data_IF_639893933761
#
_entry.id   IF_639893933761
#
_cell.length_a   1.000
_cell.length_b   1.000
_cell.length_c   1.000
_cell.angle_alpha   90.00
_cell.angle_beta   90.00
_cell.angle_gamma   90.00
#
_symmetry.space_group_name_H-M   'P 1'
#
loop_
_entity.id
_entity.type
_entity.pdbx_description
1 polymer ?
#
# COMPACT_ATOMS: atom_id res chain seq x y z
N UNK A 1 5.09 15.33 -8.24
CA UNK A 1 4.02 14.37 -7.95
C UNK A 1 4.54 13.06 -8.28
N UNK A 2 4.88 11.92 -7.55
CA UNK A 2 5.49 10.61 -7.58
C UNK A 2 5.14 9.45 -8.62
N UNK A 3 6.08 8.81 -8.76
CA UNK A 3 5.52 7.18 -9.07
C UNK A 3 4.65 6.57 -8.20
N UNK A 4 3.87 5.51 -8.17
CA UNK A 4 3.36 4.79 -7.63
C UNK A 4 4.46 4.24 -6.67
N UNK A 5 4.84 3.46 -7.79
CA UNK A 5 6.02 2.11 -7.08
C UNK A 5 7.23 3.14 -6.02
N UNK A 6 7.53 4.67 -6.19
CA UNK A 6 7.96 5.50 -4.84
C UNK A 6 7.64 5.30 -4.06
N UNK A 7 6.07 5.65 -4.01
CA UNK A 7 5.53 5.84 -2.67
C UNK A 7 4.91 4.76 -2.06
N UNK A 8 5.10 3.53 -2.60
CA UNK A 8 5.10 2.40 -2.02
C UNK A 8 6.23 2.04 -1.46
N UNK A 9 7.42 2.56 -1.83
CA UNK A 9 8.73 2.25 -1.23
C UNK A 9 8.99 3.04 0.12
N UNK A 10 8.19 4.34 0.02
CA UNK A 10 7.96 5.24 1.28
C UNK A 10 7.07 4.98 2.16
N UNK A 11 5.88 4.47 1.57
CA UNK A 11 5.11 3.50 2.52
C UNK A 11 5.55 2.32 3.31
N UNK A 12 6.67 1.48 2.86
CA UNK A 12 6.59 0.29 3.42
C UNK A 12 5.78 -0.70 2.66
N UNK A 13 5.16 -0.54 1.62
CA UNK A 13 4.24 -1.66 0.80
C UNK A 13 4.42 -2.03 -0.31
N UNK A 14 3.58 -2.93 -0.77
CA UNK A 14 4.26 -3.92 -2.39
C UNK A 14 3.64 -2.61 -2.80
N UNK A 15 4.29 -2.81 -3.97
CA UNK A 15 3.08 -2.33 -5.36
C UNK A 15 1.87 -2.32 -5.64
N UNK A 16 1.58 -3.65 -5.39
CA UNK A 16 0.50 -4.39 -5.95
C UNK A 16 -0.77 -3.99 -5.04
N UNK A 17 -0.21 -3.65 -3.09
CA UNK A 17 -1.09 -3.26 -2.14
C UNK A 17 -1.40 -1.86 -2.42
N UNK A 18 -0.64 -1.24 -3.26
CA UNK A 18 -0.26 0.16 -2.97
C UNK A 18 -2.14 0.61 -4.26
N UNK A 19 -1.51 -0.18 -5.49
CA UNK A 19 -2.32 -0.07 -6.88
C UNK A 19 -4.04 -0.64 -6.06
N UNK A 20 -4.24 -1.15 -5.17
CA UNK A 20 -5.34 -2.19 -4.74
C UNK A 20 -5.93 -0.83 -3.70
N UNK A 21 -4.95 -0.01 -3.36
CA UNK A 21 -5.77 1.23 -2.42
C UNK A 21 -6.00 2.71 -3.34
N UNK A 22 -5.32 2.27 -4.77
CA UNK A 22 -6.17 3.20 -5.48
C UNK A 22 -7.14 3.20 -6.05
N UNK A 23 -7.25 2.27 -6.68
CA UNK A 23 -8.56 1.22 -7.13
C UNK A 23 -9.70 1.37 -5.98
N UNK A 24 -9.43 1.07 -4.63
CA UNK A 24 -10.57 1.28 -4.20
C UNK A 24 -10.33 2.27 -3.67
N UNK A 25 -10.18 3.40 -3.83
CA UNK A 25 -10.53 4.85 -3.95
C UNK A 25 -10.09 5.26 -2.73
N UNK A 26 -9.21 4.76 -1.84
CA UNK A 26 -8.50 4.93 -0.55
C UNK A 26 -7.40 6.14 -0.59
N UNK A 27 -6.83 5.90 -1.25
CA UNK A 27 -5.51 7.00 -2.31
C UNK A 27 -6.06 7.75 -3.22
N UNK A 28 -6.17 8.91 -3.31
CA UNK A 28 -6.31 9.99 -4.03
C UNK A 28 -4.64 10.31 -5.28
N UNK A 29 -5.07 10.01 -6.35
CA UNK A 29 -4.34 10.02 -7.53
C UNK A 29 -4.77 10.88 -8.94
N UNK A 30 -3.90 11.44 -9.57
CA UNK A 30 -4.53 11.82 -10.64
C UNK A 30 -3.67 10.65 -11.83
N UNK A 31 -4.08 10.62 -12.89
CA UNK A 31 -3.63 9.68 -14.15
C UNK A 31 -2.80 10.80 -15.07
N UNK A 32 -1.77 10.59 -15.50
CA UNK A 32 -1.02 10.71 -17.05
C UNK A 32 -1.87 10.68 -17.75
N UNK A 33 -1.81 11.59 -18.96
CA UNK A 33 -2.24 11.37 -20.71
C UNK A 33 -2.39 9.47 -21.04
N UNK A 34 -1.17 8.83 -20.55
CA UNK A 34 -0.74 7.55 -20.65
C UNK A 34 -1.20 6.77 -19.59
N UNK A 35 -2.52 7.03 -18.72
CA UNK A 35 -2.74 5.80 -17.73
C UNK A 35 -1.97 5.69 -16.48
N UNK A 36 -0.90 6.49 -16.06
CA UNK A 36 0.23 5.94 -15.14
C UNK A 36 -0.44 6.70 -13.82
N UNK A 37 -0.91 6.12 -12.88
CA UNK A 37 -1.21 6.90 -11.98
C UNK A 37 0.17 7.79 -11.04
N UNK A 38 -0.07 9.19 -10.43
CA UNK A 38 0.66 10.36 -9.86
C UNK A 38 -0.23 10.74 -8.03
N UNK A 39 1.27 10.42 -7.56
CA UNK A 39 0.43 10.84 -6.07
C UNK A 39 1.28 12.10 -5.77
N UNK A 40 0.14 13.32 -4.94
CA UNK A 40 0.98 14.56 -5.10
C UNK A 40 1.77 14.16 -3.08
N UNK A 41 2.69 14.86 -2.89
CA UNK A 41 3.82 14.69 -1.63
C UNK A 41 2.28 15.04 -0.63
N UNK A 42 1.46 16.06 -0.44
CA UNK A 42 0.63 16.00 0.19
C UNK A 42 -0.65 15.14 0.85
N UNK A 43 -0.56 14.65 -0.53
CA UNK A 43 -1.85 13.60 -0.61
C UNK A 43 -1.01 12.64 -0.20
N UNK A 44 -0.49 12.01 -0.06
CA UNK A 44 0.28 11.00 0.14
C UNK A 44 0.41 11.04 2.21
N UNK A 45 0.87 12.66 2.45
CA UNK A 45 1.05 12.85 3.82
C UNK A 45 -0.09 12.73 4.42
N UNK A 46 -1.24 13.35 3.89
CA UNK A 46 -2.48 13.22 4.59
C UNK A 46 -3.13 11.90 4.32
N UNK A 47 -2.99 11.48 3.97
CA UNK A 47 -3.26 9.56 4.07
C UNK A 47 -2.26 9.18 5.11
N UNK A 48 -1.16 9.26 5.26
CA UNK A 48 -0.72 8.72 6.02
C UNK A 48 -1.36 9.01 7.41
N UNK A 49 -1.42 10.70 7.46
CA UNK A 49 -1.77 10.93 9.07
C UNK A 49 -3.77 10.09 9.10
N UNK A 50 -4.37 9.93 8.49
CA UNK A 50 -5.20 9.23 8.38
C UNK A 50 -5.44 7.93 8.70
N UNK A 51 -4.11 6.94 8.39
CA UNK A 51 -4.04 5.49 8.22
C UNK A 51 -3.46 5.42 9.93
N UNK A 52 -2.56 6.59 10.37
CA UNK A 52 -1.71 6.59 12.05
C UNK A 52 -3.16 6.66 12.84
N UNK A 53 -4.04 7.33 12.76
CA UNK A 53 -5.33 6.94 13.63
C UNK A 53 -6.18 6.27 13.49
N UNK A 54 -5.95 5.33 12.53
CA UNK A 54 -6.53 3.66 12.32
C UNK A 54 -5.86 2.81 11.81
N UNK A 55 -4.73 1.99 12.37
CA UNK A 55 -3.76 1.16 11.97
C UNK A 55 -4.24 -0.77 12.80
N UNK A 56 -5.01 -0.89 11.82
CA UNK A 56 -5.75 -2.39 12.18
C UNK A 56 -3.97 -3.21 11.93
N UNK A 57 -3.36 -3.46 13.28
CA UNK A 57 -2.66 -4.43 13.53
C UNK A 57 -2.44 -5.16 12.21
N UNK A 58 -1.12 -5.74 11.65
CA UNK A 58 -0.70 -6.68 11.19
C UNK A 58 -0.54 -7.38 11.63
N UNK A 59 -1.77 -8.02 11.69
CA UNK A 59 -2.06 -9.64 12.40
C UNK A 59 -2.23 -10.68 10.92
N UNK A 60 -1.13 -10.69 10.33
CA UNK A 60 0.00 -11.52 9.72
C UNK A 60 0.88 -12.33 10.29
N UNK A 61 0.51 -12.63 11.53
CA UNK A 61 1.26 -13.81 12.71
C UNK A 61 1.20 -14.86 12.11
N UNK A 62 2.73 -15.36 11.43
CA UNK A 62 3.00 -16.87 11.34
C UNK A 62 1.90 -17.95 10.98
N UNK A 63 2.48 -18.43 9.57
CA UNK A 63 2.27 -19.40 9.38
C UNK A 63 3.66 -20.33 9.88
N UNK A 64 3.20 -21.52 10.84
CA UNK A 64 4.18 -22.37 11.17
C UNK A 64 4.54 -23.63 9.95
N UNK A 65 5.55 -23.77 9.89
CA UNK A 65 6.25 -24.72 8.64
C UNK A 65 5.11 -26.13 9.09
N UNK A 66 4.17 -26.24 8.29
CA UNK A 66 3.60 -27.68 8.52
C UNK A 66 4.98 -28.78 8.67
N UNK A 67 4.73 -29.47 9.97
CA UNK A 67 5.42 -30.48 9.99
C UNK A 67 5.15 -31.50 8.68
N UNK A 68 6.08 -32.32 8.47
CA UNK A 68 5.85 -33.53 7.70
C UNK A 68 6.01 -35.22 8.95
N UNK A 69 4.77 -35.36 9.37
CA UNK A 69 4.76 -36.34 9.67
C UNK A 69 5.27 -37.63 9.09
N UNK A 70 5.97 -38.02 10.24
CA UNK A 70 6.91 -39.51 9.32
C UNK A 70 5.74 -40.46 9.50
N UNK A 71 5.46 -41.76 8.31
CA UNK A 71 5.42 -42.62 7.81
C UNK A 71 6.22 -43.62 6.88
#
# INVERSE_FOLDING_TARGET
MIRVRDAARRLGVSYATLKQWIYKGALRTVQTAGGHHRISESGLERFMARKGTKSPRMRRASRPPTVLAAL
#
